data_IF_783203803606
#
_entry.id   IF_783203803606
#
_cell.length_a   1.000
_cell.length_b   1.000
_cell.length_c   1.000
_cell.angle_alpha   90.00
_cell.angle_beta   90.00
_cell.angle_gamma   90.00
#
_symmetry.space_group_name_H-M   'P 1'
#
loop_
_entity.id
_entity.type
_entity.pdbx_description
1 polymer ?
#
# COMPACT_ATOMS: atom_id res chain seq x y z
N UNK A 1 -2.57 8.95 16.38
CA UNK A 1 -3.84 8.02 16.32
C UNK A 1 -4.19 8.99 15.06
N UNK A 2 -4.57 7.71 14.40
CA UNK A 2 -4.69 8.35 12.97
C UNK A 2 -5.94 9.37 12.99
N UNK A 3 -6.01 10.40 12.51
CA UNK A 3 -7.73 11.50 12.24
C UNK A 3 -8.13 10.79 11.25
N UNK A 4 -9.69 11.17 11.59
CA UNK A 4 -11.17 10.78 10.44
C UNK A 4 -11.15 11.77 9.43
N UNK A 5 -11.87 11.69 8.23
CA UNK A 5 -12.04 12.14 7.21
C UNK A 5 -13.45 11.77 6.48
N UNK A 6 -14.48 12.35 6.19
CA UNK A 6 -15.76 11.99 5.88
C UNK A 6 -15.39 12.92 4.32
N UNK A 7 -16.36 12.40 3.42
CA UNK A 7 -16.15 12.34 2.07
C UNK A 7 -17.74 12.83 1.83
N UNK A 8 -18.35 13.84 1.63
CA UNK A 8 -19.13 14.56 1.31
C UNK A 8 -19.79 15.36 0.10
N UNK A 9 -20.76 15.17 -0.43
CA UNK A 9 -21.15 16.31 -1.57
C UNK A 9 -22.11 15.18 -2.17
N UNK A 10 -23.23 16.08 -3.19
CA UNK A 10 -24.18 15.34 -3.87
C UNK A 10 -23.92 14.53 -4.53
N UNK A 11 -24.94 13.26 -4.88
CA UNK A 11 -24.90 12.34 -6.00
C UNK A 11 -24.00 12.62 -7.38
N UNK A 12 -23.00 11.41 -7.64
CA UNK A 12 -22.62 11.66 -9.34
C UNK A 12 -21.51 12.61 -9.38
N UNK A 13 -20.87 13.71 -8.13
CA UNK A 13 -19.70 14.42 -7.83
C UNK A 13 -17.86 13.39 -7.85
N UNK A 14 -18.26 12.27 -7.64
CA UNK A 14 -17.36 11.17 -7.82
C UNK A 14 -16.52 10.86 -6.54
N UNK A 15 -17.39 11.04 -5.51
CA UNK A 15 -17.22 10.93 -4.01
C UNK A 15 -16.82 9.15 -4.13
N UNK A 16 -17.38 8.26 -4.33
CA UNK A 16 -16.66 6.95 -4.16
C UNK A 16 -15.40 6.63 -5.35
N UNK A 17 -15.20 7.15 -6.48
CA UNK A 17 -13.79 7.58 -7.06
C UNK A 17 -12.86 8.00 -6.76
N UNK A 18 -13.23 8.74 -5.74
CA UNK A 18 -12.23 9.48 -4.61
C UNK A 18 -11.61 8.61 -3.25
N UNK A 19 -12.75 8.29 -3.03
CA UNK A 19 -13.06 6.97 -1.95
C UNK A 19 -11.97 5.86 -2.49
N UNK A 20 -12.11 5.36 -3.44
CA UNK A 20 -11.72 4.41 -4.14
C UNK A 20 -9.77 4.35 -3.82
N UNK A 21 -9.62 5.85 -4.52
CA UNK A 21 -8.38 6.22 -4.90
C UNK A 21 -7.75 6.28 -3.46
N UNK A 22 -8.47 7.10 -2.37
CA UNK A 22 -7.47 6.98 -1.60
C UNK A 22 -7.69 5.98 -0.25
N UNK A 23 -8.25 4.80 -0.49
CA UNK A 23 -8.59 3.24 0.22
C UNK A 23 -7.02 2.65 -0.51
N UNK A 24 -7.09 3.22 -2.16
CA UNK A 24 -5.99 2.36 -3.05
C UNK A 24 -7.13 0.77 -3.09
N UNK A 25 -6.84 -0.53 -3.82
CA UNK A 25 -7.26 -1.26 -4.34
C UNK A 25 -7.83 -2.61 -3.58
N UNK A 26 -7.88 -2.36 -2.20
CA UNK A 26 -7.96 -3.02 -0.99
C UNK A 26 -9.03 -3.09 -0.65
N UNK A 27 -10.00 -2.86 -1.28
CA UNK A 27 -11.27 -2.91 -0.91
C UNK A 27 -12.31 -2.44 -2.25
N UNK A 28 -12.29 -3.14 -3.24
CA UNK A 28 -13.26 -3.43 -3.96
C UNK A 28 -13.03 -5.14 -4.41
N UNK A 29 -13.93 -5.42 -3.96
CA UNK A 29 -14.99 -6.54 -4.56
C UNK A 29 -16.40 -5.79 -4.13
N UNK A 30 -17.02 -5.42 -4.99
CA UNK A 30 -18.24 -4.46 -5.30
C UNK A 30 -18.67 -5.99 -5.91
N UNK A 31 -19.80 -6.50 -4.76
CA UNK A 31 -20.35 -7.83 -5.06
C UNK A 31 -21.52 -7.21 -5.93
N UNK A 32 -22.06 -6.61 -7.26
CA UNK A 32 -23.14 -6.45 -7.73
C UNK A 32 -24.28 -6.68 -7.52
N UNK A 33 -24.71 -7.57 -6.26
CA UNK A 33 -25.78 -8.55 -5.72
C UNK A 33 -27.13 -7.37 -4.85
N UNK A 34 -28.33 -6.96 -5.42
CA UNK A 34 -28.89 -6.33 -4.86
C UNK A 34 -29.38 -6.87 -3.45
N UNK A 35 -29.32 -6.22 -2.03
CA UNK A 35 -29.67 -7.29 -1.05
C UNK A 35 -28.60 -7.24 0.19
N UNK A 36 -27.74 -6.74 0.18
CA UNK A 36 -27.08 -6.65 1.21
C UNK A 36 -26.93 -5.12 2.19
N UNK A 37 -27.05 -5.45 3.07
CA UNK A 37 -27.16 -4.06 4.21
C UNK A 37 -25.69 -3.52 4.43
N UNK A 38 -25.75 -2.23 3.61
CA UNK A 38 -24.23 -1.50 3.11
C UNK A 38 -23.99 -0.55 4.88
N UNK A 39 -23.72 -0.99 5.87
CA UNK A 39 -23.46 -0.38 6.80
C UNK A 39 -21.89 0.40 6.88
N UNK A 40 -22.04 1.57 7.48
CA UNK A 40 -20.75 2.68 7.59
C UNK A 40 -19.66 1.58 6.80
N UNK A 41 -18.70 1.62 5.93
CA UNK A 41 -17.38 1.18 5.64
C UNK A 41 -16.39 2.49 5.71
N UNK A 42 -16.26 2.91 6.96
CA UNK A 42 -14.68 3.25 7.53
C UNK A 42 -13.87 2.75 6.33
N UNK A 43 -12.52 3.84 5.50
CA UNK A 43 -11.90 2.65 4.73
C UNK A 43 -10.42 3.55 5.29
N UNK A 44 -9.22 2.68 5.26
CA UNK A 44 -8.31 3.12 5.82
C UNK A 44 -7.64 4.13 3.81
N UNK A 45 -7.18 5.44 4.55
CA UNK A 45 -6.74 5.80 3.12
C UNK A 45 -5.14 6.26 3.46
N UNK A 46 -4.69 6.64 2.35
CA UNK A 46 -3.32 6.97 2.86
C UNK A 46 -2.82 7.73 1.17
N UNK A 47 -2.83 9.25 1.59
CA UNK A 47 -2.30 10.40 0.75
C UNK A 47 -1.44 10.71 0.36
N UNK A 48 -0.43 10.00 -0.08
CA UNK A 48 1.18 10.46 -0.06
C UNK A 48 1.88 9.72 0.89
N UNK A 49 2.30 10.86 1.95
CA UNK A 49 2.60 10.67 3.19
C UNK A 49 1.56 10.94 4.27
N UNK A 50 0.45 11.36 4.22
CA UNK A 50 -0.86 11.41 4.70
C UNK A 50 -1.64 10.00 5.07
N UNK A 51 -1.49 9.99 6.30
CA UNK A 51 -3.07 8.27 6.98
C UNK A 51 -3.95 8.70 7.44
N UNK A 52 -5.02 8.59 7.42
CA UNK A 52 -6.29 8.57 8.17
C UNK A 52 -7.38 7.76 7.31
N UNK A 53 -8.35 7.67 8.60
CA UNK A 53 -9.45 6.94 7.96
C UNK A 53 -10.37 7.71 7.29
N UNK A 54 -10.93 7.01 6.05
CA UNK A 54 -12.19 7.94 5.45
C UNK A 54 -13.66 7.32 5.91
N UNK A 55 -14.15 8.04 5.71
CA UNK A 55 -15.67 7.35 5.66
C UNK A 55 -16.53 8.02 4.50
N UNK A 56 -17.37 7.08 3.62
CA UNK A 56 -17.60 7.63 2.21
C UNK A 56 -19.33 7.47 2.62
N UNK A 57 -19.95 8.85 2.64
CA UNK A 57 -21.25 9.79 2.72
C UNK A 57 -22.55 8.71 1.94
N UNK A 58 -21.66 8.07 0.60
CA UNK A 58 -22.39 7.62 -0.58
C UNK A 58 -22.89 6.29 -0.38
N UNK A 59 -22.21 5.55 0.18
CA UNK A 59 -22.68 3.60 1.06
C UNK A 59 -24.40 4.27 1.72
N UNK A 60 -24.57 5.73 2.11
CA UNK A 60 -25.37 5.81 3.06
C UNK A 60 -26.81 5.84 1.89
N UNK A 61 -27.09 6.46 0.74
CA UNK A 61 -28.09 6.95 0.63
C UNK A 61 -28.86 6.36 -0.31
N UNK A 62 -28.79 4.94 -0.01
CA UNK A 62 -29.60 3.70 -0.85
C UNK A 62 -31.19 3.22 -0.02
N UNK A 63 -31.18 4.15 0.94
CA UNK A 63 -32.45 3.36 1.27
C UNK A 63 -33.79 3.93 1.47
N UNK A 64 -34.94 3.66 0.27
CA UNK A 64 -36.44 3.78 0.42
C UNK A 64 -36.63 5.56 0.63
N UNK A 65 -38.21 5.63 0.06
CA UNK A 65 -38.92 6.87 -0.54
C UNK A 65 -39.33 8.02 0.52
N UNK A 66 -38.69 7.80 1.79
CA UNK A 66 -39.23 8.79 2.60
C UNK A 66 -38.57 9.98 2.81
N UNK A 67 -38.80 11.44 2.27
CA UNK A 67 -38.11 12.65 2.21
C UNK A 67 -36.49 12.52 2.08
N UNK A 68 -36.36 11.88 1.02
CA UNK A 68 -34.88 11.57 0.49
C UNK A 68 -33.76 12.91 1.40
N UNK A 69 -34.22 13.73 1.07
CA UNK A 69 -33.32 14.84 1.61
C UNK A 69 -33.08 14.76 3.12
N UNK A 70 -33.86 14.64 4.04
CA UNK A 70 -34.14 14.92 5.42
C UNK A 70 -33.06 13.76 5.87
N UNK A 71 -33.39 12.46 5.08
CA UNK A 71 -32.65 11.26 5.61
C UNK A 71 -30.62 11.53 5.32
N UNK A 72 -30.31 12.82 4.19
CA UNK A 72 -29.71 12.61 3.32
C UNK A 72 -28.48 13.48 4.07
N UNK A 73 -29.55 14.65 4.63
CA UNK A 73 -29.27 16.12 6.04
C UNK A 73 -28.29 14.90 7.24
N UNK A 74 -29.24 14.56 7.80
CA UNK A 74 -28.81 13.93 8.89
C UNK A 74 -27.88 12.72 9.45
N UNK A 75 -27.33 11.87 7.81
CA UNK A 75 -26.87 11.23 7.65
C UNK A 75 -25.45 11.76 7.67
N UNK A 76 -25.38 13.09 6.63
CA UNK A 76 -24.19 13.91 6.13
C UNK A 76 -23.95 14.70 7.65
N UNK A 77 -24.84 14.89 8.41
CA UNK A 77 -24.43 15.49 9.83
C UNK A 77 -23.79 14.74 10.31
N UNK A 78 -24.18 13.35 10.82
CA UNK A 78 -23.57 12.79 11.72
C UNK A 78 -22.06 12.25 11.11
N UNK A 79 -22.01 12.06 9.74
CA UNK A 79 -20.62 11.96 9.11
C UNK A 79 -19.81 13.17 9.62
N UNK A 80 -20.37 14.32 9.21
CA UNK A 80 -19.59 15.70 9.98
C UNK A 80 -18.74 15.37 11.19
N UNK A 81 -20.13 15.34 12.35
CA UNK A 81 -20.22 14.97 13.79
C UNK A 81 -18.77 14.36 14.10
N UNK A 82 -18.63 13.36 13.52
CA UNK A 82 -17.96 12.17 13.63
C UNK A 82 -16.24 12.18 13.32
N UNK A 83 -16.17 13.15 12.31
CA UNK A 83 -15.47 13.57 11.81
C UNK A 83 -14.34 15.11 12.15
N UNK A 84 -12.92 14.27 11.93
CA UNK A 84 -12.31 15.58 12.05
C UNK A 84 -11.80 16.73 11.16
N UNK A 85 -11.87 15.93 10.03
CA UNK A 85 -12.20 16.99 8.71
C UNK A 85 -12.97 16.51 7.26
N UNK A 86 -13.82 17.37 6.78
CA UNK A 86 -14.17 17.23 5.46
C UNK A 86 -14.18 17.22 4.35
N UNK A 87 -13.84 16.44 3.85
CA UNK A 87 -13.19 16.90 1.79
C UNK A 87 -15.18 16.86 1.62
N UNK A 88 -15.73 18.27 1.02
CA UNK A 88 -16.27 18.36 0.55
C UNK A 88 -16.26 18.80 -0.70
N UNK A 89 -17.07 17.15 -1.64
CA UNK A 89 -16.44 17.50 -3.00
C UNK A 89 -17.87 17.84 -4.06
N UNK A 90 -17.14 18.62 -4.85
CA UNK A 90 -18.12 19.29 -6.02
C UNK A 90 -17.79 19.07 -7.76
N UNK A 91 -18.57 18.91 -8.61
CA UNK A 91 -18.08 18.72 -10.17
C UNK A 91 -17.93 19.96 -10.88
N UNK A 92 -16.57 20.10 -10.88
CA UNK A 92 -15.81 21.55 -11.48
C UNK A 92 -16.75 21.34 -12.86
N UNK A 93 -16.91 19.96 -13.57
CA UNK A 93 -17.43 20.10 -14.98
C UNK A 93 -19.10 20.46 -15.43
N UNK A 94 -19.84 20.07 -14.35
CA UNK A 94 -21.34 20.71 -14.48
C UNK A 94 -21.73 21.66 -13.42
N UNK A 95 -20.56 21.91 -12.53
CA UNK A 95 -21.15 23.61 -11.67
C UNK A 95 -21.89 22.95 -10.64
N UNK A 96 -22.41 23.96 -9.72
CA UNK A 96 -22.80 23.78 -8.42
C UNK A 96 -24.19 24.02 -8.74
N UNK A 97 -24.83 23.29 -8.01
CA UNK A 97 -26.18 22.88 -7.82
C UNK A 97 -26.95 23.67 -6.83
N UNK A 98 -28.45 23.48 -6.55
CA UNK A 98 -28.72 24.20 -5.11
C UNK A 98 -28.35 23.02 -3.78
N UNK A 99 -28.35 22.02 -4.48
CA UNK A 99 -27.70 20.59 -2.86
C UNK A 99 -26.30 21.17 -2.55
N UNK A 100 -25.66 21.55 -3.56
CA UNK A 100 -23.83 22.19 -3.16
C UNK A 100 -24.23 23.09 -2.22
N UNK A 101 -24.87 24.50 -2.51
CA UNK A 101 -25.14 25.57 -2.02
C UNK A 101 -25.55 24.68 -0.26
N UNK A 102 -27.16 23.97 -0.36
CA UNK A 102 -27.09 23.50 1.04
C UNK A 102 -26.53 22.88 1.86
N UNK A 103 -25.52 21.78 1.41
CA UNK A 103 -24.26 20.89 1.91
C UNK A 103 -22.96 22.17 1.99
N UNK A 104 -23.00 23.45 1.98
CA UNK A 104 -22.09 24.22 1.41
C UNK A 104 -22.75 25.22 3.08
N UNK A 105 -23.87 25.53 3.10
CA UNK A 105 -24.38 26.11 4.12
C UNK A 105 -24.61 25.39 5.89
N UNK A 106 -24.18 24.17 5.73
CA UNK A 106 -24.40 23.02 6.18
C UNK A 106 -22.94 22.82 7.09
N UNK A 107 -21.75 22.60 6.07
CA UNK A 107 -20.34 22.67 6.41
C UNK A 107 -19.98 24.31 7.22
N UNK A 108 -20.39 25.25 6.80
CA UNK A 108 -19.86 26.47 7.28
C UNK A 108 -20.67 26.40 9.16
N UNK A 109 -21.59 25.87 9.31
CA UNK A 109 -22.54 25.82 10.74
C UNK A 109 -21.57 24.98 11.25
N UNK A 110 -21.21 23.71 11.02
CA UNK A 110 -20.78 22.69 11.67
C UNK A 110 -19.03 23.25 12.50
N UNK A 111 -18.72 24.18 12.09
CA UNK A 111 -17.39 24.88 12.72
C UNK A 111 -16.14 23.70 12.43
N UNK A 112 -16.40 23.08 11.84
CA UNK A 112 -14.89 21.80 11.56
C UNK A 112 -14.45 22.24 10.50
N UNK A 113 -12.95 22.05 10.37
CA UNK A 113 -12.08 21.93 9.28
C UNK A 113 -12.82 21.31 7.96
N UNK A 114 -12.91 21.60 6.76
CA UNK A 114 -13.73 21.84 5.29
C UNK A 114 -12.49 21.61 4.36
N UNK A 115 -12.38 21.11 3.78
CA UNK A 115 -11.16 21.23 2.02
C UNK A 115 -12.44 20.66 1.38
N UNK A 116 -12.84 22.07 0.68
CA UNK A 116 -13.57 21.91 -0.67
C UNK A 116 -12.71 21.12 -1.59
N UNK A 117 -13.47 20.50 -2.37
CA UNK A 117 -12.63 19.96 -3.84
C UNK A 117 -13.38 20.11 -4.87
N UNK A 118 -13.03 20.76 -5.72
CA UNK A 118 -13.33 20.69 -7.36
C UNK A 118 -13.11 19.42 -8.37
N UNK A 119 -13.68 18.50 -8.15
CA UNK A 119 -13.54 17.15 -8.67
C UNK A 119 -13.64 17.13 -10.36
N UNK A 120 -13.23 16.71 -11.04
CA UNK A 120 -13.38 16.79 -12.83
C UNK A 120 -12.77 17.21 -13.37
N UNK A 121 -11.46 18.08 -12.64
CA UNK A 121 -11.26 19.28 -13.12
C UNK A 121 -10.06 19.20 -14.59
N UNK A 122 -10.26 18.02 -15.10
CA UNK A 122 -9.59 17.71 -16.11
C UNK A 122 -10.22 18.09 -17.33
N UNK A 123 -11.62 17.77 -17.36
CA UNK A 123 -12.85 18.11 -18.28
C UNK A 123 -12.43 19.35 -18.69
N UNK A 124 -12.51 19.53 -20.20
CA UNK A 124 -13.01 20.62 -20.63
C UNK A 124 -14.35 21.51 -20.24
N UNK A 125 -13.81 22.65 -19.97
CA UNK A 125 -14.85 23.57 -19.32
C UNK A 125 -15.07 23.70 -18.12
N UNK A 126 -14.23 22.77 -17.50
CA UNK A 126 -14.44 22.63 -15.58
C UNK A 126 -14.08 24.30 -15.60
N UNK A 127 -13.38 25.21 -15.98
CA UNK A 127 -12.86 26.58 -15.40
C UNK A 127 -14.05 27.32 -14.90
N UNK A 128 -15.28 26.91 -15.39
CA UNK A 128 -16.56 27.92 -15.06
C UNK A 128 -16.88 27.29 -13.25
N UNK A 129 -16.99 25.62 -13.17
CA UNK A 129 -17.27 25.33 -11.72
C UNK A 129 -16.77 25.32 -10.95
N UNK A 130 -15.30 25.52 -11.14
CA UNK A 130 -13.49 25.95 -10.56
C UNK A 130 -14.31 27.24 -9.86
N UNK A 131 -14.79 28.47 -10.58
CA UNK A 131 -14.92 29.47 -9.95
C UNK A 131 -16.19 29.46 -9.36
N UNK A 132 -17.27 28.90 -9.36
CA UNK A 132 -18.32 29.16 -8.81
C UNK A 132 -18.45 28.44 -7.56
N UNK A 133 -17.14 27.55 -7.22
CA UNK A 133 -16.84 26.90 -6.22
C UNK A 133 -16.58 27.79 -4.79
N UNK A 134 -15.62 28.95 -5.70
CA UNK A 134 -15.65 30.07 -4.38
C UNK A 134 -17.10 31.07 -3.51
N UNK A 135 -18.36 30.92 -4.58
CA UNK A 135 -19.21 31.37 -3.87
C UNK A 135 -19.97 30.26 -2.63
N UNK A 136 -19.24 29.12 -2.54
CA UNK A 136 -19.68 28.79 -1.65
C UNK A 136 -19.38 28.97 0.14
N UNK A 137 -18.24 29.88 -0.21
CA UNK A 137 -17.64 30.53 1.16
C UNK A 137 -16.95 29.68 1.98
N UNK A 138 -16.20 28.24 1.26
CA UNK A 138 -15.38 28.00 2.46
C UNK A 138 -13.43 27.46 2.00
N UNK A 139 -13.30 28.62 1.59
CA UNK A 139 -11.91 28.85 1.04
C UNK A 139 -11.66 28.44 -0.25
N UNK A 140 -10.53 28.80 -0.89
CA UNK A 140 -10.15 27.84 -1.98
C UNK A 140 -10.54 26.78 -1.90
N UNK A 141 -10.44 26.30 -3.04
CA UNK A 141 -11.07 24.98 -3.93
C UNK A 141 -9.86 24.61 -4.41
N UNK A 142 -10.16 23.27 -3.98
CA UNK A 142 -8.67 22.43 -4.86
C UNK A 142 -9.09 21.85 -6.24
N UNK A 143 -8.25 22.07 -7.03
CA UNK A 143 -8.64 21.43 -8.49
C UNK A 143 -8.51 19.98 -8.14
N UNK A 144 -9.03 18.86 -8.73
CA UNK A 144 -8.16 17.16 -8.76
C UNK A 144 -9.49 16.67 -9.66
N UNK A 145 -8.62 15.59 -10.25
CA UNK A 145 -9.25 14.48 -10.90
C UNK A 145 -9.03 13.19 -10.16
N UNK A 146 -9.95 12.81 -9.82
CA UNK A 146 -10.42 11.44 -8.45
C UNK A 146 -10.17 10.72 -9.77
N UNK A 147 -10.35 10.45 -10.80
CA UNK A 147 -10.16 9.39 -11.83
C UNK A 147 -9.08 9.70 -12.29
N UNK A 148 -8.23 10.63 -12.79
CA UNK A 148 -7.25 10.31 -13.64
C UNK A 148 -5.40 10.54 -12.80
N UNK A 149 -5.99 10.98 -10.92
CA UNK A 149 -5.19 11.47 -9.90
C UNK A 149 -4.45 12.52 -10.15
N UNK A 150 -4.50 13.73 -10.55
CA UNK A 150 -4.24 15.01 -10.76
C UNK A 150 -4.64 16.25 -9.44
N UNK A 151 -3.82 16.88 -9.25
CA UNK A 151 -4.17 17.84 -7.87
C UNK A 151 -4.20 17.05 -6.52
N UNK A 152 -3.88 15.86 -6.61
CA UNK A 152 -3.67 14.83 -5.00
C UNK A 152 -2.43 15.31 -4.16
N UNK A 153 -1.47 16.21 -5.28
CA UNK A 153 -0.88 16.91 -3.97
C UNK A 153 -1.18 18.13 -3.36
N UNK A 154 -1.53 18.79 -4.33
CA UNK A 154 -2.83 20.05 -3.64
C UNK A 154 -3.92 19.20 -2.96
N UNK A 155 -4.55 18.25 -2.82
CA UNK A 155 -5.15 17.89 -2.04
C UNK A 155 -4.80 17.76 -0.88
N UNK A 156 -3.56 17.12 -0.79
CA UNK A 156 -2.72 16.81 0.60
C UNK A 156 -2.64 17.90 1.24
N UNK A 157 -1.97 19.00 0.78
CA UNK A 157 -1.38 20.16 1.38
C UNK A 157 -2.73 21.22 2.14
N UNK A 158 -3.55 20.86 1.44
CA UNK A 158 -5.00 21.43 1.53
C UNK A 158 -5.27 20.77 3.20
N UNK A 159 -5.30 19.31 2.80
CA UNK A 159 -5.84 18.42 4.21
C UNK A 159 -4.67 19.17 5.00
N UNK A 160 -3.75 18.90 5.23
CA UNK A 160 -2.66 19.24 6.02
C UNK A 160 -2.64 20.77 6.77
N UNK A 161 -3.11 21.72 5.97
CA UNK A 161 -3.28 23.02 6.43
C UNK A 161 -4.61 23.51 6.99
N UNK A 162 -5.92 22.59 6.70
CA UNK A 162 -6.88 22.58 7.68
C UNK A 162 -7.04 22.03 8.95
N UNK A 163 -6.49 20.85 9.10
CA UNK A 163 -6.51 19.59 10.37
C UNK A 163 -5.00 20.11 11.23
N UNK A 164 -4.05 20.90 10.52
CA UNK A 164 -2.88 21.44 11.10
C UNK A 164 -1.57 20.28 11.47
N UNK A 165 -0.67 21.16 11.44
CA UNK A 165 0.55 19.74 11.33
C UNK A 165 0.66 18.67 12.16
N UNK A 166 0.55 19.16 13.37
CA UNK A 166 0.37 17.82 14.72
C UNK A 166 -0.90 17.35 14.85
N UNK A 167 -2.02 17.28 14.23
CA UNK A 167 -2.86 15.83 13.81
C UNK A 167 -2.62 15.75 13.00
N UNK A 168 -2.08 16.02 11.30
CA UNK A 168 -1.68 15.43 10.03
C UNK A 168 -0.82 14.54 10.36
N UNK A 169 0.41 14.79 11.43
CA UNK A 169 1.72 14.13 11.91
C UNK A 169 1.75 14.24 13.40
N UNK A 170 1.05 13.88 14.04
CA UNK A 170 0.68 13.12 15.42
C UNK A 170 2.28 12.52 16.03
N UNK A 171 2.67 13.42 17.20
CA UNK A 171 4.21 13.21 17.40
C UNK A 171 3.96 11.52 18.32
N UNK A 172 4.64 10.75 17.55
CA UNK A 172 4.53 9.36 18.27
C UNK A 172 3.39 8.26 17.03
N UNK A 173 3.32 8.74 16.10
CA UNK A 173 2.57 8.05 14.91
C UNK A 173 3.45 8.11 13.66
N UNK A 174 5.18 7.96 14.29
CA UNK A 174 5.98 7.21 13.13
C UNK A 174 5.55 6.21 12.89
N UNK A 175 4.37 6.00 11.45
CA UNK A 175 4.19 5.11 10.79
C UNK A 175 5.44 5.03 9.82
N UNK A 176 6.85 5.17 10.61
CA UNK A 176 7.68 4.46 10.19
C UNK A 176 7.47 3.19 10.66
N UNK A 177 7.69 2.66 9.31
CA UNK A 177 8.46 0.73 10.31
C UNK A 177 9.35 1.34 10.75
N UNK A 178 9.35 1.07 12.05
CA UNK A 178 10.13 0.88 13.08
C UNK A 178 11.21 0.07 12.43
N UNK A 179 12.28 1.44 12.25
CA UNK A 179 13.67 0.64 11.81
C UNK A 179 14.39 1.43 12.49
N UNK A 180 15.30 0.56 12.89
CA UNK A 180 15.99 0.86 14.50
C UNK A 180 17.12 1.35 14.88
N UNK A 181 16.99 2.32 13.19
CA UNK A 181 18.08 3.80 12.72
C UNK A 181 17.89 4.95 12.77
N UNK A 182 18.32 5.16 14.49
CA UNK A 182 18.18 6.99 15.01
C UNK A 182 18.68 8.02 14.10
N UNK A 183 17.74 8.25 13.36
CA UNK A 183 18.12 9.54 12.53
C UNK A 183 18.29 10.72 13.22
N UNK A 184 19.36 11.13 13.97
CA UNK A 184 19.40 11.97 14.74
C UNK A 184 19.05 13.46 14.38
N UNK A 185 18.15 14.46 15.25
CA UNK A 185 17.81 15.81 14.59
C UNK A 185 18.79 16.50 14.50
N UNK A 186 19.90 16.05 14.27
CA UNK A 186 21.40 17.14 14.52
C UNK A 186 22.13 17.36 13.41
N UNK A 187 21.51 17.41 12.30
CA UNK A 187 21.82 18.37 11.39
C UNK A 187 20.88 19.56 10.51
N UNK A 188 20.54 20.49 11.32
CA UNK A 188 21.25 22.12 11.32
C UNK A 188 21.90 22.42 11.62
N UNK A 189 23.18 22.23 11.48
CA UNK A 189 24.49 22.58 11.64
C UNK A 189 24.77 22.33 9.82
N UNK A 190 25.53 23.48 9.48
CA UNK A 190 26.27 23.90 8.25
C UNK A 190 27.61 23.01 8.38
N UNK A 191 27.98 22.01 7.05
CA UNK A 191 28.39 21.66 6.29
C UNK A 191 28.61 20.15 5.70
N UNK A 192 28.08 20.01 4.69
CA UNK A 192 27.84 18.76 4.49
C UNK A 192 29.28 18.10 3.83
N UNK A 193 29.39 16.43 3.66
CA UNK A 193 30.30 15.73 3.26
C UNK A 193 30.80 14.97 4.49
N UNK A 194 30.44 14.06 5.26
CA UNK A 194 30.83 12.66 4.95
C UNK A 194 29.45 11.71 4.61
N UNK A 195 29.97 10.66 3.96
CA UNK A 195 29.00 9.73 4.16
C UNK A 195 28.89 9.07 5.03
N UNK A 196 27.62 8.78 5.92
CA UNK A 196 27.19 8.56 6.85
C UNK A 196 26.91 6.55 6.61
N UNK A 197 27.59 5.42 6.84
CA UNK A 197 27.47 4.61 6.36
C UNK A 197 26.58 4.23 8.14
N UNK A 198 25.73 3.57 8.51
CA UNK A 198 24.91 3.07 9.62
C UNK A 198 25.36 1.84 10.05
N UNK A 199 26.33 2.01 11.04
CA UNK A 199 26.68 0.80 11.85
C UNK A 199 25.96 -0.55 12.12
N UNK A 200 26.28 -1.69 10.88
CA UNK A 200 25.59 -2.64 11.26
C UNK A 200 24.98 -3.52 13.08
N UNK A 201 24.03 -3.73 12.70
CA UNK A 201 23.65 -4.12 14.13
C UNK A 201 23.20 -6.01 14.39
N UNK A 202 24.35 -6.42 15.33
CA UNK A 202 24.27 -8.30 14.79
C UNK A 202 23.01 -8.48 16.16
N UNK A 203 22.40 -7.61 16.76
CA UNK A 203 21.40 -8.19 17.77
C UNK A 203 20.19 -7.95 16.97
N UNK A 204 20.26 -7.43 15.79
CA UNK A 204 18.42 -6.91 15.33
C UNK A 204 18.52 -8.04 14.28
N UNK A 205 17.02 -8.28 13.62
CA UNK A 205 16.78 -9.53 13.41
C UNK A 205 16.68 -9.03 11.83
N UNK A 206 17.60 -10.22 10.81
CA UNK A 206 17.55 -9.77 9.46
C UNK A 206 16.24 -9.75 8.75
N UNK A 207 15.57 -8.64 7.83
CA UNK A 207 14.76 -8.54 8.15
C UNK A 207 14.61 -9.46 6.08
N UNK A 208 14.01 -10.17 5.52
CA UNK A 208 14.00 -10.95 4.45
C UNK A 208 12.64 -11.41 4.27
N UNK A 209 12.52 -11.18 2.76
CA UNK A 209 11.28 -11.65 2.21
C UNK A 209 11.50 -12.33 0.92
N UNK A 210 11.04 -13.14 0.41
CA UNK A 210 10.50 -14.40 -0.63
C UNK A 210 9.92 -14.27 -1.28
N UNK A 211 10.03 -13.14 -2.75
CA UNK A 211 9.22 -13.25 -3.89
C UNK A 211 9.90 -13.84 -5.01
N UNK A 212 8.77 -13.88 -5.85
CA UNK A 212 9.03 -14.72 -7.66
C UNK A 212 7.75 -14.85 -7.91
N UNK A 213 7.65 -15.59 -9.28
CA UNK A 213 5.97 -15.82 -9.91
C UNK A 213 5.57 -16.99 -9.47
N UNK A 214 4.17 -17.10 -9.30
CA UNK A 214 3.34 -18.44 -8.94
C UNK A 214 4.27 -19.69 -9.51
N UNK A 215 4.12 -20.30 -9.06
CA UNK A 215 4.90 -22.14 -9.16
C UNK A 215 6.53 -22.14 -9.14
N UNK A 216 7.13 -20.65 -8.82
CA UNK A 216 8.67 -20.60 -8.99
C UNK A 216 9.34 -21.27 -7.63
N UNK A 217 8.18 -22.12 -7.13
CA UNK A 217 8.98 -23.19 -5.83
C UNK A 217 9.21 -22.18 -4.62
N UNK A 218 8.14 -20.88 -4.38
CA UNK A 218 8.75 -20.47 -2.83
C UNK A 218 8.44 -20.92 -1.78
N UNK A 219 6.91 -21.27 -2.23
CA UNK A 219 6.31 -22.10 -0.87
C UNK A 219 7.34 -23.58 -0.55
N UNK A 220 8.11 -24.24 -1.21
CA UNK A 220 8.74 -25.30 -1.19
C UNK A 220 10.41 -24.81 -0.27
N UNK A 221 10.96 -23.59 -1.11
CA UNK A 221 11.72 -22.99 -0.37
C UNK A 221 11.83 -22.64 1.59
N UNK A 222 10.66 -21.99 1.34
CA UNK A 222 10.13 -21.43 2.73
C UNK A 222 10.28 -22.65 3.63
N UNK A 223 9.12 -23.71 3.30
CA UNK A 223 8.85 -24.69 4.07
C UNK A 223 10.28 -25.76 4.74
N UNK A 224 11.28 -25.65 3.51
CA UNK A 224 12.58 -26.30 3.61
C UNK A 224 13.71 -25.66 4.98
N UNK A 225 13.27 -24.17 4.61
CA UNK A 225 13.70 -23.31 5.54
C UNK A 225 13.43 -23.62 6.96
N UNK A 226 12.18 -23.64 6.71
CA UNK A 226 11.39 -23.94 8.43
C UNK A 226 11.88 -25.64 8.84
N UNK A 227 11.69 -26.23 8.10
CA UNK A 227 11.94 -27.64 8.33
C UNK A 227 13.92 -27.99 8.73
N UNK A 228 14.55 -27.29 8.01
CA UNK A 228 16.13 -27.53 8.32
C UNK A 228 16.74 -26.85 10.31
N UNK A 229 15.38 -25.69 10.61
CA UNK A 229 16.22 -24.95 11.71
C UNK A 229 14.75 -24.76 12.59
N UNK A 230 14.69 -25.90 13.33
CA UNK A 230 13.67 -25.86 14.10
C UNK A 230 14.03 -25.47 15.65
N UNK A 231 14.45 -23.75 15.93
CA UNK A 231 14.18 -23.19 16.84
C UNK A 231 12.80 -22.17 16.97
N UNK A 232 11.61 -22.56 16.48
CA UNK A 232 10.45 -21.72 16.89
C UNK A 232 10.31 -20.60 17.96
N UNK A 233 10.95 -20.29 18.13
CA UNK A 233 10.90 -18.93 19.51
C UNK A 233 8.95 -18.44 18.91
N UNK A 234 8.32 -18.30 19.28
CA UNK A 234 6.87 -17.70 19.34
C UNK A 234 6.50 -17.39 20.91
N UNK A 235 6.83 -16.04 21.14
CA UNK A 235 5.30 -15.67 22.56
C UNK A 235 4.21 -16.10 21.90
N UNK A 236 3.14 -16.19 23.54
CA UNK A 236 2.45 -16.96 23.51
C UNK A 236 1.33 -16.42 22.65
N UNK A 237 0.14 -17.35 22.61
CA UNK A 237 -1.25 -16.85 22.20
C UNK A 237 -1.80 -15.35 22.64
N UNK A 238 -1.94 -14.72 21.71
CA UNK A 238 -2.65 -13.55 21.94
C UNK A 238 -2.05 -12.04 20.36
N UNK A 239 -3.13 -11.24 19.86
CA UNK A 239 -3.06 -10.50 19.00
C UNK A 239 -1.77 -10.88 17.55
N UNK A 240 -2.68 -10.00 16.60
CA UNK A 240 -3.01 -9.17 16.30
C UNK A 240 -3.25 -9.41 14.48
N UNK A 241 -4.53 -9.10 13.69
CA UNK A 241 -5.07 -9.52 12.43
C UNK A 241 -3.90 -8.21 11.79
N UNK A 242 -2.71 -8.75 10.92
CA UNK A 242 -2.05 -8.32 9.93
C UNK A 242 -0.59 -9.05 10.05
N UNK A 243 -0.72 -9.87 9.03
CA UNK A 243 0.56 -11.12 8.47
C UNK A 243 1.35 -11.37 9.57
N UNK A 244 1.34 -12.54 9.26
CA UNK A 244 2.10 -13.52 10.28
C UNK A 244 3.78 -13.58 9.52
N UNK A 245 4.23 -12.68 10.35
CA UNK A 245 5.62 -12.88 10.31
C UNK A 245 6.31 -14.28 10.82
N UNK A 246 7.77 -15.02 10.69
CA UNK A 246 7.83 -16.46 11.37
C UNK A 246 9.58 -15.80 11.45
N UNK A 247 10.05 -16.03 12.94
CA UNK A 247 11.23 -16.00 13.04
C UNK A 247 11.99 -17.15 13.33
N UNK A 248 13.24 -17.00 13.03
CA UNK A 248 14.09 -18.29 13.23
C UNK A 248 15.79 -18.01 13.28
N UNK A 249 16.59 -18.64 13.67
CA UNK A 249 17.78 -18.52 13.87
C UNK A 249 18.83 -19.19 12.64
N UNK A 250 19.36 -18.89 11.87
CA UNK A 250 20.37 -19.19 10.99
C UNK A 250 21.74 -18.99 11.53
N UNK A 251 22.85 -19.63 11.96
CA UNK A 251 23.92 -19.54 12.46
C UNK A 251 24.02 -18.15 13.00
N UNK A 252 23.79 -18.46 14.23
CA UNK A 252 23.81 -17.15 15.28
C UNK A 252 22.87 -16.02 15.28
N UNK A 253 22.16 -15.83 13.80
CA UNK A 253 21.55 -14.24 13.67
C UNK A 253 20.09 -14.69 13.75
N UNK A 254 19.27 -14.27 14.13
CA UNK A 254 17.91 -13.96 14.17
C UNK A 254 17.49 -13.42 12.70
N UNK A 255 16.62 -14.19 12.18
CA UNK A 255 16.18 -13.62 10.67
C UNK A 255 14.45 -13.84 10.70
N UNK A 256 13.62 -12.75 10.06
CA UNK A 256 12.51 -12.42 10.34
C UNK A 256 12.05 -12.37 9.20
N UNK A 257 11.18 -12.97 8.25
CA UNK A 257 11.13 -13.47 6.99
C UNK A 257 9.14 -12.98 7.16
N UNK A 258 9.07 -11.99 6.26
CA UNK A 258 8.29 -11.07 5.37
C UNK A 258 7.26 -12.32 4.43
N UNK A 259 5.90 -12.10 4.98
CA UNK A 259 5.25 -12.42 3.85
C UNK A 259 4.79 -14.41 3.84
N UNK A 260 4.23 -15.12 5.15
CA UNK A 260 3.66 -16.23 5.25
C UNK A 260 2.41 -16.44 5.50
N UNK A 261 1.37 -15.36 4.96
CA UNK A 261 0.37 -15.13 5.40
C UNK A 261 -0.30 -16.02 4.18
N UNK A 262 0.31 -16.66 2.77
CA UNK A 262 -0.21 -16.85 1.74
C UNK A 262 -0.12 -18.16 2.21
N UNK A 263 0.37 -19.34 2.93
CA UNK A 263 1.51 -19.99 3.08
C UNK A 263 0.64 -20.91 4.08
N UNK A 264 -0.15 -20.36 5.38
CA UNK A 264 -0.39 -20.96 6.69
C UNK A 264 -2.15 -21.53 5.55
N UNK A 265 -2.57 -20.63 5.48
CA UNK A 265 -3.80 -21.12 4.72
C UNK A 265 -3.82 -22.49 3.00
N UNK A 266 -2.35 -22.78 2.94
CA UNK A 266 -2.40 -23.60 1.96
C UNK A 266 -2.56 -25.29 2.65
N UNK A 267 -1.83 -25.53 3.57
CA UNK A 267 -2.17 -27.28 4.72
C UNK A 267 -3.32 -27.64 4.14
N UNK A 268 -4.33 -26.65 3.93
CA UNK A 268 -5.94 -27.47 3.62
C UNK A 268 -6.85 -26.93 2.70
N UNK A 269 -6.57 -27.02 1.69
CA UNK A 269 -7.10 -26.07 0.26
C UNK A 269 -6.26 -26.25 -1.08
N UNK A 270 -6.70 -27.61 -1.74
CA UNK A 270 -6.01 -28.29 -3.19
C UNK A 270 -6.36 -26.39 -3.92
N UNK A 271 -5.82 -25.94 -4.84
CA UNK A 271 -5.44 -25.59 -5.99
C UNK A 271 -6.13 -24.50 -6.73
N UNK A 272 -6.75 -23.68 -6.11
CA UNK A 272 -7.80 -22.31 -6.70
C UNK A 272 -7.40 -20.94 -6.27
N UNK A 273 -6.16 -20.89 -5.90
CA UNK A 273 -6.07 -19.25 -5.80
C UNK A 273 -4.29 -19.37 -5.41
N UNK A 274 -3.78 -19.61 -6.66
CA UNK A 274 -2.03 -18.87 -6.59
C UNK A 274 -2.20 -17.42 -7.72
N UNK A 275 -3.19 -16.68 -6.92
CA UNK A 275 -2.76 -15.38 -8.03
C UNK A 275 -1.89 -14.67 -6.52
N UNK A 276 -1.16 -14.33 -6.31
CA UNK A 276 -0.18 -13.39 -5.44
C UNK A 276 -0.58 -12.08 -6.00
N UNK A 277 -1.30 -11.26 -4.50
CA UNK A 277 -1.84 -9.77 -5.53
C UNK A 277 -0.59 -9.07 -5.39
N UNK A 278 0.02 -8.57 -6.43
CA UNK A 278 1.04 -7.50 -6.00
C UNK A 278 1.23 -6.54 -5.15
N UNK A 279 0.15 -6.37 -4.13
CA UNK A 279 -0.21 -5.50 -3.33
C UNK A 279 0.93 -6.30 -2.04
N UNK A 280 0.90 -7.86 -1.86
CA UNK A 280 1.21 -8.68 -1.13
C UNK A 280 2.57 -8.42 -1.55
N UNK A 281 3.11 -9.06 -2.56
CA UNK A 281 4.59 -8.74 -2.83
C UNK A 281 5.09 -7.15 -2.17
N UNK A 282 4.38 -6.51 -3.01
CA UNK A 282 4.95 -5.03 -2.72
C UNK A 282 4.99 -4.42 -1.21
N UNK A 283 4.00 -5.03 -0.66
CA UNK A 283 4.14 -5.21 0.85
C UNK A 283 5.17 -5.45 2.00
N UNK A 284 5.24 -6.95 1.08
CA UNK A 284 6.63 -8.15 1.70
C UNK A 284 7.54 -7.17 1.17
N UNK A 285 8.04 -6.87 -0.20
CA UNK A 285 9.53 -6.14 -0.64
C UNK A 285 9.52 -4.57 0.65
N UNK A 286 8.31 -3.98 1.26
CA UNK A 286 8.86 -2.66 1.77
C UNK A 286 9.13 -3.10 3.28
N UNK A 287 8.85 -4.27 3.82
CA UNK A 287 9.38 -4.52 5.28
C UNK A 287 10.56 -5.44 5.22
N UNK A 288 10.90 -5.75 4.20
CA UNK A 288 12.34 -6.29 4.23
C UNK A 288 14.01 -5.31 3.39
N UNK A 289 14.56 -5.88 4.42
CA UNK A 289 15.79 -5.52 4.05
C UNK A 289 16.36 -6.11 3.00
N UNK A 290 16.36 -7.71 2.77
CA UNK A 290 17.09 -8.21 1.81
C UNK A 290 15.68 -8.94 1.22
N UNK A 291 15.37 -8.75 -0.05
CA UNK A 291 14.83 -9.78 -0.92
C UNK A 291 15.28 -10.50 -1.80
N UNK A 292 14.69 -11.89 -1.69
CA UNK A 292 15.13 -13.23 -2.75
C UNK A 292 14.24 -13.02 -3.85
N UNK A 293 14.79 -12.98 -4.73
CA UNK A 293 13.75 -13.28 -6.03
C UNK A 293 14.10 -14.86 -6.37
N UNK A 294 13.18 -15.02 -6.46
CA UNK A 294 12.89 -16.76 -7.08
C UNK A 294 12.61 -17.38 -8.06
N UNK A 295 13.28 -17.77 -9.07
CA UNK A 295 12.96 -17.52 -10.94
C UNK A 295 13.16 -19.53 -10.83
N UNK A 296 12.49 -19.54 -11.22
CA UNK A 296 12.57 -21.32 -12.00
C UNK A 296 13.38 -21.34 -12.89
N UNK A 297 14.48 -21.99 -12.78
CA UNK A 297 15.62 -22.60 -13.37
C UNK A 297 15.43 -23.07 -14.98
N UNK A 298 14.00 -23.47 -14.97
CA UNK A 298 13.56 -24.33 -16.11
C UNK A 298 13.06 -23.62 -17.19
N UNK A 299 12.79 -22.75 -16.76
CA UNK A 299 12.13 -21.81 -17.83
C UNK A 299 12.22 -20.51 -18.54
N UNK A 300 12.27 -19.72 -19.41
CA UNK A 300 12.70 -18.79 -19.37
C UNK A 300 11.92 -17.19 -18.92
N UNK A 301 12.88 -16.36 -18.59
CA UNK A 301 12.22 -15.32 -18.06
C UNK A 301 10.68 -15.03 -18.46
N UNK A 302 10.03 -14.45 -17.45
CA UNK A 302 8.34 -13.69 -18.42
C UNK A 302 8.62 -12.70 -17.15
N UNK A 303 7.42 -11.76 -18.14
CA UNK A 303 7.36 -10.35 -17.70
C UNK A 303 6.83 -10.27 -16.14
N UNK A 304 6.37 -10.77 -15.59
CA UNK A 304 6.27 -10.63 -14.23
C UNK A 304 7.92 -10.77 -13.17
N UNK A 305 8.99 -11.95 -13.84
CA UNK A 305 9.92 -11.92 -13.35
C UNK A 305 10.50 -10.36 -13.03
N UNK A 306 10.56 -9.79 -14.77
CA UNK A 306 11.00 -8.84 -14.86
C UNK A 306 10.68 -7.30 -14.31
N UNK A 307 9.36 -7.55 -13.91
CA UNK A 307 8.60 -6.23 -13.26
C UNK A 307 9.14 -6.44 -11.35
N UNK A 308 9.12 -8.40 -11.57
CA UNK A 308 9.69 -7.97 -9.61
C UNK A 308 10.80 -7.73 -9.45
N UNK A 309 11.64 -7.89 -10.38
CA UNK A 309 13.11 -7.35 -10.04
C UNK A 309 13.14 -5.77 -9.95
N UNK A 310 12.66 -5.14 -11.47
CA UNK A 310 12.28 -3.86 -11.45
C UNK A 310 11.60 -3.11 -10.01
N UNK A 311 10.70 -3.59 -9.79
CA UNK A 311 10.08 -3.34 -8.14
C UNK A 311 11.16 -3.11 -7.26
N UNK A 312 11.46 -4.30 -6.69
CA UNK A 312 12.73 -4.69 -6.03
C UNK A 312 13.67 -3.30 -5.72
N UNK A 313 14.38 -3.65 -6.84
CA UNK A 313 15.44 -2.67 -7.08
C UNK A 313 15.01 -0.81 -7.12
N UNK A 314 13.54 -0.68 -7.58
CA UNK A 314 12.98 1.05 -7.42
C UNK A 314 13.22 0.85 -6.32
N UNK A 315 12.38 0.01 -4.62
CA UNK A 315 12.14 0.29 -3.57
C UNK A 315 13.46 -0.06 -2.49
N UNK A 316 14.92 0.04 -3.58
CA UNK A 316 16.01 0.31 -3.06
C UNK A 316 16.46 -1.13 -1.90
N UNK A 317 15.65 -2.18 -2.21
CA UNK A 317 16.46 -3.19 -1.06
C UNK A 317 17.66 -4.34 -1.96
N UNK A 318 17.97 -4.69 -0.92
CA UNK A 318 19.40 -5.72 -1.40
C UNK A 318 18.52 -7.08 -2.16
N UNK A 319 18.82 -6.95 -3.44
CA UNK A 319 18.57 -8.26 -3.60
C UNK A 319 19.12 -9.21 -3.69
N UNK A 320 18.53 -10.52 -3.90
CA UNK A 320 19.43 -11.84 -4.30
C UNK A 320 18.55 -12.45 -5.46
N UNK A 321 19.14 -13.28 -6.52
CA UNK A 321 18.34 -13.98 -7.57
C UNK A 321 18.94 -15.26 -6.93
N UNK A 322 17.77 -15.94 -7.00
CA UNK A 322 17.73 -17.69 -6.59
C UNK A 322 17.07 -18.21 -7.56
N UNK A 323 17.67 -19.09 -8.86
CA UNK A 323 17.46 -19.87 -9.64
C UNK A 323 17.27 -21.33 -8.94
N UNK A 324 16.12 -21.37 -8.66
CA UNK A 324 15.18 -22.83 -8.31
C UNK A 324 15.03 -23.53 -9.12
N UNK A 325 14.87 -25.00 -8.44
CA UNK A 325 14.37 -25.87 -9.20
C UNK A 325 15.59 -26.52 -9.91
N UNK A 326 17.13 -26.47 -9.56
CA UNK A 326 18.57 -26.73 -9.94
C UNK A 326 18.52 -28.11 -10.60
N UNK A 327 17.91 -29.31 -9.22
CA UNK A 327 17.46 -30.39 -9.70
C UNK A 327 17.13 -31.14 -11.06
N UNK A 328 16.41 -30.29 -11.23
CA UNK A 328 15.84 -30.30 -13.09
C UNK A 328 16.36 -30.50 -13.78
N UNK A 329 17.97 -28.93 -14.21
CA UNK A 329 18.85 -28.79 -14.31
C UNK A 329 19.46 -29.97 -15.53
N UNK A 330 19.31 -30.41 -16.65
CA UNK A 330 20.42 -31.01 -16.95
C UNK A 330 22.08 -31.00 -17.35
N UNK A 331 22.35 -29.60 -17.65
CA UNK A 331 23.50 -28.87 -18.23
C UNK A 331 23.71 -27.87 -17.53
N UNK A 332 24.04 -28.01 -16.14
CA UNK A 332 24.08 -26.95 -15.35
C UNK A 332 25.09 -25.62 -15.87
N UNK A 333 26.11 -25.89 -16.51
CA UNK A 333 27.18 -25.31 -16.88
C UNK A 333 26.38 -24.41 -17.98
N UNK A 334 25.79 -25.01 -19.13
CA UNK A 334 25.29 -24.02 -20.25
C UNK A 334 24.36 -23.37 -19.66
N UNK A 335 23.00 -23.87 -19.01
CA UNK A 335 21.94 -23.10 -18.55
C UNK A 335 22.64 -21.77 -17.43
N UNK A 336 23.86 -22.38 -16.31
CA UNK A 336 24.25 -21.03 -15.76
C UNK A 336 24.81 -19.83 -16.67
N UNK A 337 25.62 -20.67 -17.72
CA UNK A 337 25.73 -19.55 -18.32
C UNK A 337 24.79 -18.30 -19.41
N UNK A 338 23.60 -19.23 -20.05
CA UNK A 338 22.70 -18.37 -20.17
C UNK A 338 21.68 -17.61 -19.64
N UNK A 339 21.89 -18.23 -17.91
CA UNK A 339 21.12 -17.41 -17.52
C UNK A 339 21.74 -16.21 -16.96
N UNK A 340 22.88 -15.86 -16.71
CA UNK A 340 23.84 -14.86 -16.79
C UNK A 340 23.79 -13.85 -17.82
N UNK A 341 23.64 -14.67 -18.75
CA UNK A 341 23.67 -13.51 -20.78
C UNK A 341 21.76 -12.84 -20.31
N UNK A 342 20.86 -13.76 -20.36
CA UNK A 342 19.83 -13.63 -20.05
C UNK A 342 19.50 -12.46 -18.76
N UNK A 343 20.22 -12.03 -17.56
CA UNK A 343 19.53 -11.71 -16.23
C UNK A 343 20.96 -10.06 -16.82
N UNK A 344 22.16 -10.22 -17.34
CA UNK A 344 22.56 -9.01 -18.18
C UNK A 344 21.89 -8.28 -19.43
N UNK A 345 21.25 -8.96 -19.99
CA UNK A 345 20.88 -8.62 -21.35
C UNK A 345 19.09 -8.00 -21.13
N UNK A 346 18.62 -8.23 -20.53
CA UNK A 346 16.88 -8.45 -19.86
C UNK A 346 16.77 -7.44 -18.45
N UNK A 347 17.71 -7.35 -17.92
CA UNK A 347 18.06 -6.88 -16.39
C UNK A 347 19.19 -6.09 -16.48
N UNK A 348 19.63 -5.09 -16.66
CA UNK A 348 21.02 -4.64 -17.01
C UNK A 348 20.84 -3.44 -15.43
N UNK A 349 19.59 -3.13 -15.17
CA UNK A 349 19.76 -3.15 -13.33
C UNK A 349 20.21 -3.74 -12.44
N UNK A 350 19.81 -5.33 -13.10
CA UNK A 350 20.34 -5.71 -11.72
C UNK A 350 21.61 -6.25 -12.01
N UNK A 351 22.37 -5.75 -12.49
CA UNK A 351 24.37 -5.81 -12.80
C UNK A 351 24.40 -6.13 -10.99
N UNK A 352 25.66 -7.18 -10.84
CA UNK A 352 26.39 -7.18 -9.90
C UNK A 352 25.86 -7.79 -8.56
N UNK A 353 23.99 -7.87 -8.92
CA UNK A 353 23.33 -8.68 -7.89
C UNK A 353 23.85 -10.09 -7.74
N UNK A 354 24.11 -10.86 -6.91
CA UNK A 354 24.16 -12.49 -6.76
C UNK A 354 23.28 -13.26 -7.00
N UNK A 355 23.64 -13.81 -7.80
CA UNK A 355 22.61 -14.98 -8.34
C UNK A 355 23.85 -16.51 -7.92
N UNK A 356 22.35 -17.37 -7.30
CA UNK A 356 22.89 -18.68 -7.10
C UNK A 356 21.78 -19.67 -7.30
N UNK A 357 22.19 -20.77 -7.99
CA UNK A 357 21.36 -21.55 -8.46
C UNK A 357 20.91 -22.68 -6.65
N UNK A 358 19.97 -22.78 -6.98
CA UNK A 358 19.16 -23.50 -5.66
C UNK A 358 18.20 -24.70 -5.50
N UNK A 359 17.82 -25.64 -5.19
CA UNK A 359 16.67 -26.36 -5.00
C UNK A 359 16.30 -26.49 -4.02
N UNK A 360 14.85 -25.49 -3.33
CA UNK A 360 14.28 -25.99 -2.08
C UNK A 360 13.59 -27.32 -1.54
N UNK A 361 13.89 -28.28 -3.75
CA UNK A 361 13.40 -29.80 -3.10
C UNK A 361 14.50 -30.34 -2.48
N UNK A 362 15.52 -30.31 -2.57
CA UNK A 362 16.98 -31.06 -2.50
C UNK A 362 17.15 -30.56 -0.89
N UNK A 363 17.41 -29.43 -1.21
CA UNK A 363 18.30 -28.22 -0.41
C UNK A 363 19.35 -28.24 -0.65
N UNK A 364 19.58 -28.47 -1.95
CA UNK A 364 20.70 -27.75 -2.75
C UNK A 364 21.35 -26.12 -2.74
N UNK A 365 22.48 -25.89 -2.40
CA UNK A 365 23.08 -24.56 -2.27
C UNK A 365 22.35 -23.52 -1.44
N UNK A 366 21.43 -24.09 -0.37
CA UNK A 366 20.61 -23.28 0.41
C UNK A 366 21.35 -22.28 1.26
N UNK A 367 22.80 -23.07 1.80
CA UNK A 367 24.14 -22.40 2.84
C UNK A 367 24.59 -21.52 2.24
N UNK A 368 24.52 -21.16 0.28
CA UNK A 368 24.89 -20.30 -0.41
C UNK A 368 24.44 -19.08 -0.26
N UNK A 369 22.88 -18.88 -0.64
CA UNK A 369 21.81 -18.73 -0.40
C UNK A 369 21.67 -17.14 0.24
N UNK A 370 21.51 -18.31 2.32
CA UNK A 370 21.98 -17.11 3.47
C UNK A 370 23.20 -17.22 3.38
#
# INVERSE_FOLDING_TARGET
MSFTVAIVGRPNVGKSTLFNRLVGKKLALVDDTPGVTRDRRPGDAKLIDLRFIIIDTAGLEEVGPDTLEGRMRAQTELAIEDADLTLFVVDAKFGLTPLDKTFGELLRRSGKPVVLVANKSEAKGSDGGFYDAYTLGLGEPVPISAEHGQGMIDLRDAIVEAIGEDRAFPEGDDDEAETDIDVRDSVLGEEADDEFEPAYDDTKPLRVAIIGRPNAGKSTLINRFLGEDRLLTGPEAGITRDSISVDWEWRGRTIKMFDTAGMRKKARVQEKLEKLSVADALRSIRFAETVVIVFDATIPFEKQDLQLVDLVLREGRAAVLAFNKWDLVEEPQAVLAELREKTERLLPQARGIRAVPISGQTGYSLDKLM
#
